data_IF_801226466571
#
_entry.id   IF_801226466571
#
_cell.length_a   1.000
_cell.length_b   1.000
_cell.length_c   1.000
_cell.angle_alpha   90.00
_cell.angle_beta   90.00
_cell.angle_gamma   90.00
#
_symmetry.space_group_name_H-M   'P 1'
#
loop_
_entity.id
_entity.type
_entity.pdbx_description
1 polymer ?
#
# COMPACT_ATOMS: atom_id res chain seq x y z
N UNK A 1 -9.08 14.40 -9.89
CA UNK A 1 -8.74 15.83 -8.69
C UNK A 1 -7.51 16.56 -8.29
N UNK A 2 -7.53 17.55 -8.24
CA UNK A 2 -5.98 18.27 -8.28
C UNK A 2 -5.65 17.71 -6.10
N UNK A 3 -4.82 17.24 -6.22
CA UNK A 3 -4.37 17.24 -4.93
C UNK A 3 -3.04 17.69 -4.26
N UNK A 4 -2.97 18.00 -3.31
CA UNK A 4 -2.01 18.54 -2.66
C UNK A 4 -1.17 17.77 -1.87
N UNK A 5 0.09 17.75 -1.90
CA UNK A 5 1.20 16.50 -1.32
C UNK A 5 1.90 17.53 -0.46
N UNK A 6 2.56 17.10 0.97
CA UNK A 6 3.41 18.45 1.47
C UNK A 6 4.58 16.93 2.06
N UNK A 7 5.68 17.61 1.79
CA UNK A 7 7.25 17.26 2.45
C UNK A 7 7.60 17.81 3.80
N UNK A 8 8.07 17.58 4.62
CA UNK A 8 9.17 18.25 5.38
C UNK A 8 10.38 18.72 4.77
N UNK A 9 10.71 20.12 5.09
CA UNK A 9 11.41 20.95 4.79
C UNK A 9 12.89 20.75 5.70
N UNK A 10 13.27 19.85 6.54
CA UNK A 10 14.15 19.77 7.20
C UNK A 10 14.32 20.70 8.28
N UNK A 11 14.79 20.06 9.48
CA UNK A 11 15.32 21.52 10.77
C UNK A 11 16.05 20.80 11.13
N UNK A 12 16.01 21.55 12.55
CA UNK A 12 17.37 20.58 13.57
C UNK A 12 16.66 19.38 14.38
N UNK A 13 15.06 19.75 14.82
CA UNK A 13 14.46 19.13 15.31
C UNK A 13 14.09 17.93 15.16
N UNK A 14 14.28 17.30 13.51
CA UNK A 14 14.12 15.83 12.89
C UNK A 14 16.05 16.07 11.89
N UNK A 15 16.71 16.54 12.84
CA UNK A 15 18.08 16.30 11.77
C UNK A 15 17.95 16.52 10.69
N UNK A 16 17.58 17.81 10.47
CA UNK A 16 17.57 17.82 8.90
C UNK A 16 16.74 17.22 7.95
N UNK A 17 16.42 15.63 8.43
CA UNK A 17 15.40 14.75 7.14
C UNK A 17 14.18 14.99 6.81
N UNK A 18 13.46 16.17 7.42
CA UNK A 18 12.17 16.68 6.87
C UNK A 18 11.25 14.95 7.08
N UNK A 19 11.67 14.02 8.34
CA UNK A 19 10.63 13.30 8.88
C UNK A 19 10.86 13.35 10.33
N UNK A 20 10.07 12.80 10.73
CA UNK A 20 10.05 12.35 12.38
C UNK A 20 9.06 11.43 12.92
N UNK A 21 9.85 10.10 13.42
CA UNK A 21 8.95 8.85 14.00
C UNK A 21 8.72 7.93 12.20
N UNK A 22 8.13 6.84 12.54
CA UNK A 22 7.41 6.05 11.51
C UNK A 22 5.80 5.79 11.67
N UNK A 23 5.65 5.40 10.64
CA UNK A 23 4.02 5.04 10.73
C UNK A 23 4.46 3.61 9.62
N UNK A 24 3.53 2.51 10.26
CA UNK A 24 2.72 1.44 9.81
C UNK A 24 2.16 1.55 8.85
N UNK A 25 2.11 1.36 7.63
CA UNK A 25 1.01 1.00 6.39
C UNK A 25 1.26 -0.43 6.05
N UNK A 26 0.08 -1.16 6.38
CA UNK A 26 -0.73 -2.47 6.04
C UNK A 26 -1.56 -2.90 4.79
N UNK A 27 -1.08 -4.03 3.93
CA UNK A 27 -1.80 -4.91 3.39
C UNK A 27 -2.97 -6.09 3.80
N UNK A 28 -4.11 -6.22 4.30
CA UNK A 28 -4.55 -7.23 4.62
C UNK A 28 -5.58 -7.94 3.99
N UNK A 29 -5.29 -9.12 3.60
CA UNK A 29 -6.53 -9.69 2.87
C UNK A 29 -6.79 -11.03 3.55
N UNK A 30 -8.45 -10.47 4.10
CA UNK A 30 -9.35 -11.81 4.55
C UNK A 30 -9.37 -12.57 3.41
N UNK A 31 -9.47 -14.01 3.98
CA UNK A 31 -9.27 -15.20 3.02
C UNK A 31 -10.94 -15.75 3.43
N UNK A 32 -11.86 -15.38 2.42
CA UNK A 32 -13.15 -16.06 2.48
C UNK A 32 -13.08 -17.31 1.92
N UNK A 33 -14.47 -18.01 1.86
CA UNK A 33 -14.86 -19.45 0.97
C UNK A 33 -14.66 -19.35 -0.18
N UNK A 34 -14.97 -18.72 -1.18
CA UNK A 34 -14.88 -18.55 -2.41
C UNK A 34 -12.67 -18.81 -2.49
N UNK A 35 -12.36 -18.03 -2.16
CA UNK A 35 -10.73 -17.61 -2.14
C UNK A 35 -10.24 -19.07 -1.30
N UNK A 36 -10.83 -19.87 -0.93
CA UNK A 36 -10.67 -21.00 -0.08
C UNK A 36 -10.43 -22.41 -0.87
N UNK A 37 -11.36 -22.07 -1.61
CA UNK A 37 -12.06 -23.26 -2.66
C UNK A 37 -10.69 -23.38 -3.84
N UNK A 38 -10.68 -21.94 -4.39
CA UNK A 38 -9.54 -21.23 -5.08
C UNK A 38 -8.09 -22.16 -4.84
N UNK A 39 -7.97 -22.28 -3.20
CA UNK A 39 -6.37 -22.51 -2.80
C UNK A 39 -6.78 -24.23 -3.31
N UNK A 40 -7.58 -24.95 -2.97
CA UNK A 40 -7.98 -25.72 -2.52
C UNK A 40 -7.55 -26.85 -4.28
N UNK A 41 -8.53 -26.27 -5.06
CA UNK A 41 -8.36 -26.19 -6.74
C UNK A 41 -7.26 -26.01 -7.13
N UNK A 42 -5.96 -25.44 -6.40
CA UNK A 42 -4.74 -25.00 -6.82
C UNK A 42 -4.49 -24.04 -7.99
N UNK A 43 -5.77 -23.26 -7.92
CA UNK A 43 -6.03 -22.23 -8.92
C UNK A 43 -5.53 -21.04 -8.81
N UNK A 44 -4.49 -20.60 -9.01
CA UNK A 44 -3.68 -19.02 -8.37
C UNK A 44 -4.46 -18.13 -9.01
N UNK A 45 -4.66 -18.39 -10.28
CA UNK A 45 -5.62 -17.78 -11.23
C UNK A 45 -6.68 -17.13 -10.62
N UNK A 46 -7.42 -17.66 -10.24
CA UNK A 46 -8.82 -17.48 -9.91
C UNK A 46 -8.98 -17.07 -8.29
N UNK A 47 -7.98 -17.52 -7.54
CA UNK A 47 -7.03 -17.06 -5.83
C UNK A 47 -6.96 -15.24 -6.29
N UNK A 48 -5.94 -15.16 -7.14
CA UNK A 48 -5.91 -13.77 -7.26
C UNK A 48 -7.09 -12.63 -7.83
N UNK A 49 -7.67 -13.61 -8.46
CA UNK A 49 -8.47 -12.47 -9.11
C UNK A 49 -9.89 -12.38 -8.03
N UNK A 50 -10.58 -13.44 -7.14
CA UNK A 50 -10.92 -12.83 -6.33
C UNK A 50 -10.31 -12.27 -4.56
N UNK A 51 -9.06 -12.32 -4.51
CA UNK A 51 -8.27 -10.85 -3.98
C UNK A 51 -8.79 -9.96 -4.50
N UNK A 52 -7.98 -9.48 -5.32
CA UNK A 52 -8.01 -8.28 -5.89
C UNK A 52 -9.71 -7.37 -5.88
N UNK A 53 -10.63 -8.55 -6.09
CA UNK A 53 -12.28 -7.92 -6.04
C UNK A 53 -12.65 -7.96 -4.69
N UNK A 54 -11.73 -8.51 -3.46
CA UNK A 54 -12.86 -8.27 -2.39
C UNK A 54 -12.80 -7.02 -1.30
N UNK A 55 -14.11 -6.69 -0.87
CA UNK A 55 -14.23 -5.29 -0.49
C UNK A 55 -13.42 -5.13 0.56
N UNK A 56 -12.70 -6.08 1.35
CA UNK A 56 -12.02 -6.07 2.48
C UNK A 56 -10.56 -5.86 2.06
N UNK A 57 -10.09 -6.28 0.82
CA UNK A 57 -8.66 -6.00 0.65
C UNK A 57 -8.52 -4.69 -0.26
N UNK A 58 -7.07 -4.11 -0.02
CA UNK A 58 -7.17 -2.88 -0.14
C UNK A 58 -5.13 -2.97 -0.23
N UNK A 59 -4.98 -2.61 -1.83
CA UNK A 59 -3.31 -2.90 -1.96
C UNK A 59 -2.80 -2.03 -1.02
N UNK A 60 -1.05 -2.56 -0.97
CA UNK A 60 -0.73 -1.40 0.13
C UNK A 60 0.08 -0.28 -0.26
N UNK A 61 0.00 -0.07 -1.43
CA UNK A 61 0.41 1.42 -2.24
C UNK A 61 -0.77 1.97 -2.15
N UNK A 62 -2.39 1.86 -1.81
CA UNK A 62 -3.58 2.35 -1.93
C UNK A 62 -3.24 2.96 -0.87
N UNK A 63 -3.19 2.34 0.18
CA UNK A 63 -3.17 2.52 1.68
C UNK A 63 -2.30 3.47 2.14
N UNK A 64 -1.08 3.61 1.50
CA UNK A 64 0.34 4.42 1.55
C UNK A 64 -0.20 5.93 0.95
N UNK A 65 -0.71 5.97 -0.75
CA UNK A 65 -1.29 6.89 -0.98
C UNK A 65 -2.53 8.01 -0.47
N UNK A 66 -3.66 7.14 0.43
CA UNK A 66 -4.29 7.99 1.72
C UNK A 66 -3.58 8.69 2.60
N UNK A 67 -2.62 8.48 2.87
CA UNK A 67 -1.64 8.61 4.21
C UNK A 67 -1.02 9.86 3.60
N UNK A 68 -0.37 10.12 2.20
CA UNK A 68 0.35 10.84 1.49
C UNK A 68 -0.74 12.24 0.87
N UNK A 69 -2.01 11.90 0.80
CA UNK A 69 -2.99 12.60 0.39
C UNK A 69 -3.57 13.25 1.75
N UNK A 70 -3.30 12.31 2.92
CA UNK A 70 -3.92 13.52 4.03
C UNK A 70 -2.79 13.94 4.70
N UNK A 71 -1.52 14.21 4.51
CA UNK A 71 -0.38 14.85 4.03
C UNK A 71 0.30 14.38 5.53
N UNK A 72 -0.15 12.91 6.02
CA UNK A 72 1.09 12.14 7.06
C UNK A 72 2.11 11.38 6.76
N UNK A 73 2.41 11.40 5.55
CA UNK A 73 3.62 11.23 4.45
C UNK A 73 3.84 11.56 3.57
N UNK A 74 5.34 12.09 2.80
CA UNK A 74 5.61 12.39 1.36
C UNK A 74 4.86 11.38 0.72
N UNK A 75 5.07 11.83 -1.10
CA UNK A 75 4.84 11.04 -1.92
C UNK A 75 5.91 10.26 -2.68
N UNK A 76 7.15 11.08 -1.94
CA UNK A 76 8.46 10.08 -1.73
C UNK A 76 8.66 8.47 -1.50
N UNK A 77 8.16 8.55 -0.29
CA UNK A 77 8.02 7.48 0.58
C UNK A 77 7.07 6.47 0.39
N UNK A 78 5.86 6.60 -0.79
CA UNK A 78 4.63 5.89 -1.75
C UNK A 78 5.51 5.63 -2.34
N UNK A 79 6.31 6.33 -3.28
CA UNK A 79 6.78 5.44 -4.31
C UNK A 79 8.12 4.57 -4.19
N UNK A 80 8.80 4.67 -3.49
CA UNK A 80 9.58 3.63 -2.38
C UNK A 80 9.03 2.76 -2.25
N UNK A 81 7.44 2.74 -1.59
CA UNK A 81 6.99 1.16 -1.14
C UNK A 81 6.61 0.73 -2.45
N UNK A 82 6.10 1.35 -3.64
CA UNK A 82 5.59 1.20 -4.81
C UNK A 82 7.08 0.02 -5.38
N UNK A 83 7.90 0.45 -5.72
CA UNK A 83 9.13 0.17 -6.32
C UNK A 83 9.96 -1.65 -5.49
N UNK A 84 8.91 -1.60 -4.33
CA UNK A 84 8.79 -2.88 -3.55
C UNK A 84 7.37 -3.53 -3.71
N UNK A 85 6.31 -3.32 -4.12
CA UNK A 85 4.98 -4.09 -4.48
C UNK A 85 5.81 -4.21 -5.65
N UNK A 86 6.12 -3.87 -6.54
CA UNK A 86 6.31 -4.41 -8.29
C UNK A 86 6.86 -5.43 -8.21
N UNK A 87 6.69 -6.65 -7.07
CA UNK A 87 7.03 -7.69 -7.48
C UNK A 87 6.12 -9.05 -7.71
N UNK A 88 4.50 -8.04 -8.00
CA UNK A 88 3.31 -8.52 -7.97
C UNK A 88 2.62 -8.30 -9.19
N UNK A 89 2.94 -7.16 -9.89
CA UNK A 89 2.55 -7.05 -11.42
C UNK A 89 3.42 -7.53 -12.50
N UNK A 90 3.97 -8.98 -12.56
CA UNK A 90 4.73 -9.76 -13.59
C UNK A 90 3.48 -11.24 -13.43
N UNK A 91 2.71 -10.92 -14.03
CA UNK A 91 1.44 -12.03 -14.33
C UNK A 91 1.53 -11.88 -15.44
#
# INVERSE_FOLDING_TARGET
>A
SQHTFHYGRGCQNCNFSGYRGRIGVFELLEIDMPMMDALRDNNAVLFGQLARNSQSYKPLIESAMELAMAGTTSIDEVLILGESDNIDLVV
#
